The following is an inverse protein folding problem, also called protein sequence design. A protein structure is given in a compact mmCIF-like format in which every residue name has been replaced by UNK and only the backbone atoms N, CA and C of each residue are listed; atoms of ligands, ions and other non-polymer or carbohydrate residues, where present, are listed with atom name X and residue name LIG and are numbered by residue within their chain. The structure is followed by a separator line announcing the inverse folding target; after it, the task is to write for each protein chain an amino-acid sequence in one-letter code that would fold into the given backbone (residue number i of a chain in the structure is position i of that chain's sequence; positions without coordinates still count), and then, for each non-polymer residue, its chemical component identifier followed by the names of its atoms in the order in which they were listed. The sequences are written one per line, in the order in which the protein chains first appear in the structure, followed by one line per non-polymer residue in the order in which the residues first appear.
data_IF_132814747097
#
_entry.id   IF_132814747097
#
_cell.length_a   1.000
_cell.length_b   1.000
_cell.length_c   1.000
_cell.angle_alpha   90.00
_cell.angle_beta   90.00
_cell.angle_gamma   90.00
#
_symmetry.space_group_name_H-M   'P 1'
#
loop_
_entity.id
_entity.type
_entity.pdbx_description
1 polymer ?
#
# COMPACT_ATOMS: atom_id res chain seq x y z
N UNK A 1 7.68 20.88 8.63
CA UNK A 1 8.18 19.35 8.15
C UNK A 1 7.26 19.86 6.73
N UNK A 2 7.99 20.51 5.07
CA UNK A 2 7.28 20.30 4.10
C UNK A 2 7.48 19.31 2.81
N UNK A 3 6.53 18.20 2.76
CA UNK A 3 6.85 17.39 2.14
C UNK A 3 6.26 17.05 0.61
N UNK A 4 5.96 18.50 0.06
CA UNK A 4 5.02 18.82 -1.11
C UNK A 4 5.95 18.28 -2.58
N UNK A 5 6.90 18.36 -2.66
CA UNK A 5 7.84 18.15 -3.25
C UNK A 5 8.12 16.67 -3.68
N UNK A 6 8.15 15.72 -2.50
CA UNK A 6 8.27 14.31 -2.50
C UNK A 6 6.53 13.89 -3.20
N UNK A 7 6.07 14.40 -2.57
CA UNK A 7 4.30 13.95 -3.27
C UNK A 7 4.26 14.34 -4.45
N UNK A 8 5.06 15.39 -5.40
CA UNK A 8 4.56 15.40 -6.84
C UNK A 8 5.22 14.61 -7.39
N UNK A 9 6.26 14.11 -6.95
CA UNK A 9 7.42 12.94 -7.66
C UNK A 9 6.05 11.57 -7.58
N UNK A 10 5.57 11.38 -6.19
CA UNK A 10 5.02 10.01 -5.99
C UNK A 10 3.73 10.52 -6.77
N UNK A 11 2.81 11.10 -7.07
CA UNK A 11 1.58 11.35 -7.89
C UNK A 11 1.97 11.46 -9.76
N UNK A 12 3.40 11.62 -10.07
CA UNK A 12 3.36 11.51 -11.17
C UNK A 12 4.00 9.95 -11.31
N UNK A 13 3.93 9.25 -10.38
CA UNK A 13 4.36 7.72 -10.33
C UNK A 13 2.86 7.09 -10.57
N UNK A 14 1.56 7.57 -9.76
CA UNK A 14 0.34 7.44 -9.76
C UNK A 14 -0.30 8.02 -10.81
N UNK A 15 0.20 8.71 -11.86
CA UNK A 15 -0.60 8.85 -13.01
C UNK A 15 0.00 7.79 -13.94
N UNK A 16 1.46 7.57 -14.19
CA UNK A 16 1.88 6.73 -14.70
C UNK A 16 1.26 4.99 -14.88
N UNK A 17 0.88 4.49 -13.76
CA UNK A 17 0.63 3.11 -12.67
C UNK A 17 -1.46 3.34 -13.44
N UNK A 18 -1.91 4.51 -13.15
CA UNK A 18 -3.41 4.84 -13.70
C UNK A 18 -3.63 4.78 -15.17
N UNK A 19 -2.99 5.28 -16.31
CA UNK A 19 -2.41 5.15 -17.38
C UNK A 19 -2.14 3.76 -18.14
N UNK A 20 -1.56 2.64 -17.24
CA UNK A 20 -1.12 1.40 -17.80
C UNK A 20 -2.23 0.85 -17.28
N UNK A 21 -3.14 1.13 -16.31
CA UNK A 21 -4.28 0.34 -15.53
C UNK A 21 -5.17 0.49 -17.03
N UNK A 22 -5.72 1.48 -16.87
CA UNK A 22 -6.54 2.06 -17.79
C UNK A 22 -6.07 1.16 -19.54
N UNK A 23 -5.01 1.54 -19.60
CA UNK A 23 -4.51 0.61 -21.24
C UNK A 23 -4.97 -0.70 -21.11
N UNK A 24 -4.71 -1.43 -20.10
CA UNK A 24 -5.00 -3.21 -19.81
C UNK A 24 -6.44 -2.90 -19.98
N UNK A 25 -7.28 -2.24 -18.87
CA UNK A 25 -8.42 -2.64 -19.08
C UNK A 25 -9.48 -1.93 -20.48
N UNK A 26 -8.55 -0.97 -21.44
CA UNK A 26 -9.40 -0.96 -22.89
C UNK A 26 -8.99 -1.98 -23.89
N UNK A 27 -7.88 -2.89 -23.47
CA UNK A 27 -7.31 -3.36 -24.50
C UNK A 27 -7.88 -4.77 -24.18
N UNK A 28 -8.35 -5.41 -22.62
CA UNK A 28 -9.18 -6.73 -22.22
C UNK A 28 -10.01 -6.05 -21.38
N UNK A 29 -11.13 -5.79 -22.00
CA UNK A 29 -12.29 -5.14 -21.39
C UNK A 29 -13.18 -6.56 -20.57
N UNK A 30 -13.10 -7.47 -20.87
CA UNK A 30 -13.44 -8.77 -20.65
C UNK A 30 -13.04 -9.84 -19.25
N UNK A 31 -11.43 -9.73 -19.35
CA UNK A 31 -10.87 -9.91 -18.29
C UNK A 31 -10.90 -8.81 -17.65
N UNK A 32 -10.91 -7.36 -17.42
CA UNK A 32 -10.82 -6.86 -16.37
C UNK A 32 -12.24 -6.43 -15.62
N UNK A 33 -12.35 -6.71 -14.28
CA UNK A 33 -14.00 -6.55 -13.83
C UNK A 33 -13.80 -5.41 -12.27
N UNK A 34 -12.56 -5.27 -12.73
CA UNK A 34 -12.18 -3.99 -11.48
C UNK A 34 -13.01 -2.91 -11.98
N UNK A 35 -14.10 -2.36 -11.05
CA UNK A 35 -14.90 -0.86 -11.13
C UNK A 35 -14.79 -0.91 -10.06
N UNK A 36 -15.17 0.60 -9.69
CA UNK A 36 -15.51 1.28 -8.13
C UNK A 36 -16.95 0.26 -7.58
N UNK A 37 -16.30 -0.33 -6.06
CA UNK A 37 -17.07 -0.84 -5.58
C UNK A 37 -16.91 -2.09 -5.89
N UNK A 38 -16.34 -2.46 -6.45
CA UNK A 38 -15.17 -4.10 -6.19
C UNK A 38 -14.05 -4.09 -4.84
N UNK A 39 -14.37 -4.67 -3.97
CA UNK A 39 -13.99 -4.23 -3.18
C UNK A 39 -12.80 -5.48 -2.60
N UNK A 40 -12.19 -6.24 -3.25
CA UNK A 40 -12.09 -7.65 -3.24
C UNK A 40 -10.73 -7.09 -2.73
N UNK A 41 -9.95 -6.10 -3.56
CA UNK A 41 -8.21 -5.36 -2.96
C UNK A 41 -8.24 -5.25 -1.37
N UNK A 42 -9.62 -4.65 -0.83
CA UNK A 42 -10.17 -4.34 0.48
C UNK A 42 -9.77 -5.45 1.59
N UNK A 43 -9.92 -6.82 1.01
CA UNK A 43 -9.61 -7.81 1.87
C UNK A 43 -7.90 -8.80 1.24
N UNK A 44 -7.45 -7.41 0.94
CA UNK A 44 -5.77 -8.24 0.64
C UNK A 44 -4.71 -7.39 1.66
N UNK A 45 -3.74 -8.36 1.98
CA UNK A 45 -2.90 -7.88 2.94
C UNK A 45 -1.75 -7.36 2.23
N UNK A 46 -1.46 -6.16 2.59
CA UNK A 46 0.08 -5.65 1.90
C UNK A 46 0.19 -4.60 2.51
N UNK A 47 1.64 -4.07 2.53
CA UNK A 47 2.43 -3.06 3.31
C UNK A 47 2.81 -2.02 1.93
N UNK A 48 3.12 -0.74 3.04
CA UNK A 48 2.89 0.39 2.24
C UNK A 48 4.59 0.99 2.27
N UNK A 49 5.30 1.32 0.96
CA UNK A 49 6.19 2.53 1.20
C UNK A 49 6.21 3.13 2.44
N UNK A 50 7.59 4.23 2.86
CA UNK A 50 7.49 5.24 3.52
C UNK A 50 7.10 6.15 2.80
N UNK A 51 6.80 7.13 1.76
CA UNK A 51 6.59 7.62 1.18
C UNK A 51 5.06 7.65 0.62
N UNK A 52 4.25 6.16 0.74
CA UNK A 52 3.03 5.83 -0.02
C UNK A 52 2.51 6.45 1.62
N UNK A 53 3.23 5.47 2.53
CA UNK A 53 2.08 6.08 4.05
C UNK A 53 2.28 7.40 4.43
N UNK A 54 2.90 8.48 4.49
CA UNK A 54 3.69 9.47 4.27
C UNK A 54 2.07 10.25 3.87
N UNK A 55 2.01 9.82 2.03
CA UNK A 55 0.70 10.36 1.66
C UNK A 55 -0.32 10.47 1.63
N UNK A 56 -0.10 9.06 2.35
CA UNK A 56 -1.78 8.35 2.74
C UNK A 56 -1.88 8.98 4.04
N UNK A 57 -1.13 9.26 4.89
CA UNK A 57 -1.93 9.86 6.23
C UNK A 57 -2.30 11.35 5.95
N UNK A 58 -1.06 12.22 5.12
CA UNK A 58 -1.31 13.40 4.69
C UNK A 58 -3.05 13.60 4.14
N UNK A 59 -3.08 13.10 3.17
CA UNK A 59 -4.55 13.17 2.72
C UNK A 59 -6.13 12.61 3.53
N UNK A 60 -5.07 11.69 4.47
CA UNK A 60 -6.51 10.98 5.29
C UNK A 60 -7.02 12.43 6.36
N UNK A 61 -5.96 12.97 6.49
CA UNK A 61 -5.97 14.02 8.07
C UNK A 61 -7.03 15.73 7.16
N UNK A 62 -6.58 15.69 5.37
CA UNK A 62 -6.88 16.84 5.04
C UNK A 62 -8.16 16.45 4.54
N UNK A 63 -8.97 15.12 4.74
CA UNK A 63 -10.04 15.03 4.06
C UNK A 63 -10.81 14.86 5.11
N UNK A 64 -10.41 14.65 6.30
CA UNK A 64 -11.24 13.85 7.89
C UNK A 64 -11.38 14.51 8.65
N UNK A 65 -11.72 14.82 9.45
CA UNK A 65 -12.00 15.68 10.57
C UNK A 65 -12.64 15.22 11.97
N UNK A 66 -12.52 15.77 12.92
CA UNK A 66 -13.67 15.35 14.49
C UNK A 66 -13.88 13.94 14.54
N UNK A 67 -15.54 13.69 14.51
CA UNK A 67 -15.66 11.99 14.81
C UNK A 67 -15.72 11.79 13.97
N UNK A 68 -15.71 11.84 12.33
CA UNK A 68 -15.44 10.40 11.29
C UNK A 68 -14.07 10.58 10.98
N UNK A 69 -13.20 11.48 11.13
CA UNK A 69 -11.64 10.78 12.01
C UNK A 69 -11.57 9.83 12.64
N UNK A 70 -12.09 10.40 13.79
CA UNK A 70 -11.78 9.13 15.63
C UNK A 70 -12.34 7.82 14.97
N UNK A 71 -13.85 7.53 14.08
CA UNK A 71 -14.04 6.92 14.08
C UNK A 71 -13.25 5.82 13.23
N UNK A 72 -12.84 6.54 12.31
CA UNK A 72 -11.85 5.78 11.02
C UNK A 72 -10.65 5.14 11.78
N UNK A 73 -9.66 5.92 12.69
CA UNK A 73 -8.95 5.53 13.64
C UNK A 73 -8.76 4.18 14.37
N UNK A 74 -10.08 4.41 15.08
CA UNK A 74 -10.23 3.52 16.09
C UNK A 74 -10.52 1.96 14.92
N UNK A 75 -11.24 2.26 13.66
CA UNK A 75 -11.14 1.30 12.65
C UNK A 75 -10.14 0.59 12.34
N UNK A 76 -9.26 1.09 12.38
CA UNK A 76 -7.69 1.40 11.87
C UNK A 76 -6.73 0.69 12.84
N UNK A 77 -6.99 1.01 14.03
CA UNK A 77 -6.16 0.25 15.63
C UNK A 77 -6.59 -0.86 15.70
N UNK A 78 -8.00 -1.52 15.44
CA UNK A 78 -8.67 -2.91 15.51
C UNK A 78 -7.99 -3.73 14.72
N UNK A 79 -8.15 -2.92 13.42
CA UNK A 79 -6.89 -4.16 12.41
C UNK A 79 -5.70 -4.07 12.74
N UNK A 80 -5.26 -2.63 12.98
CA UNK A 80 -3.91 -3.06 12.97
C UNK A 80 -3.26 -3.69 13.79
N UNK A 81 -4.41 -4.14 15.05
CA UNK A 81 -4.14 -4.90 16.69
C UNK A 81 -3.63 -6.70 15.72
N UNK A 82 -4.71 -6.85 14.97
CA UNK A 82 -5.32 -8.30 14.17
C UNK A 82 -3.74 -8.42 13.12
N UNK A 83 -3.55 -7.48 12.35
CA UNK A 83 -2.10 -7.46 11.74
C UNK A 83 -0.70 -7.83 12.46
N UNK A 84 -1.03 -6.93 13.73
CA UNK A 84 0.53 -7.18 14.06
C UNK A 84 0.63 -8.72 14.50
N UNK A 85 -0.50 -9.02 15.63
CA UNK A 85 -0.16 -10.48 15.68
C UNK A 85 0.17 -11.29 14.88
N UNK A 86 -0.68 -11.14 13.69
CA UNK A 86 -0.29 -12.07 12.49
C UNK A 86 1.25 -11.70 11.96
N UNK A 87 1.64 -10.45 11.84
CA UNK A 87 3.12 -10.87 11.88
C UNK A 87 4.22 -10.92 12.45
N UNK A 88 3.64 -10.81 14.54
CA UNK A 88 4.65 -11.17 15.51
C UNK A 88 4.30 -12.92 14.98
N UNK A 89 3.24 -13.28 15.12
CA UNK A 89 3.39 -15.35 14.62
C UNK A 89 4.28 -15.72 13.50
N UNK A 90 3.79 -14.66 12.26
CA UNK A 90 4.95 -15.08 11.16
C UNK A 90 6.09 -15.32 11.41
N UNK A 91 6.88 -14.16 12.35
CA UNK A 91 8.12 -13.92 12.48
C UNK A 91 8.74 -15.00 13.75
N UNK A 92 7.88 -15.68 14.35
CA UNK A 92 8.04 -16.96 15.17
C UNK A 92 8.37 -18.04 14.77
N UNK A 93 7.15 -18.36 13.80
CA UNK A 93 7.47 -19.78 12.90
C UNK A 93 8.75 -19.58 11.84
N UNK A 94 9.14 -18.42 11.48
CA UNK A 94 10.36 -18.44 10.48
C UNK A 94 11.51 -18.42 11.28
N UNK A 95 11.48 -18.09 12.85
CA UNK A 95 12.74 -18.11 13.55
C UNK A 95 12.44 -19.45 14.27
N UNK A 96 11.34 -20.58 14.20
CA UNK A 96 11.70 -21.78 13.98
C UNK A 96 12.18 -22.89 13.14
N UNK A 97 12.37 -21.97 11.91
CA UNK A 97 12.94 -22.58 10.62
C UNK A 97 12.14 -23.09 9.96
N UNK A 98 10.90 -22.14 9.71
CA UNK A 98 10.04 -22.77 8.39
C UNK A 98 9.92 -21.81 7.45
N UNK A 99 9.65 -22.27 6.35
CA UNK A 99 9.92 -21.44 5.01
C UNK A 99 8.93 -20.49 5.00
N UNK A 100 9.62 -19.34 4.47
CA UNK A 100 9.45 -17.87 4.39
C UNK A 100 7.97 -17.71 3.50
N UNK A 101 8.53 -18.37 2.58
CA UNK A 101 7.80 -18.11 1.22
C UNK A 101 6.24 -19.05 1.84
N UNK A 102 6.76 -20.17 1.80
CA UNK A 102 5.00 -20.86 2.92
C UNK A 102 4.16 -19.87 3.69
N UNK A 103 4.97 -19.10 4.32
CA UNK A 103 4.70 -18.18 5.32
C UNK A 103 3.52 -16.89 4.64
N UNK A 104 4.48 -16.76 3.70
CA UNK A 104 3.66 -15.24 2.95
C UNK A 104 2.89 -15.89 1.92
N UNK A 105 2.95 -16.90 1.86
CA UNK A 105 1.36 -17.66 1.07
C UNK A 105 0.63 -17.66 2.18
N UNK A 106 0.68 -18.04 3.27
CA UNK A 106 -0.82 -18.31 4.25
C UNK A 106 -1.01 -16.88 4.24
N UNK A 107 0.13 -16.13 4.80
CA UNK A 107 -0.42 -14.31 4.83
C UNK A 107 -1.22 -14.02 3.35
N UNK A 108 -1.20 -14.02 2.73
CA UNK A 108 -1.62 -13.89 1.51
C UNK A 108 -3.06 -14.46 1.65
N UNK A 109 -3.46 -15.40 1.87
CA UNK A 109 -4.84 -15.73 1.77
C UNK A 109 -5.69 -15.37 2.55
N UNK A 110 -5.03 -14.79 3.52
CA UNK A 110 -5.99 -14.44 4.83
C UNK A 110 -6.81 -13.29 4.61
N UNK A 111 -8.07 -13.10 4.67
CA UNK A 111 -8.86 -11.97 4.55
C UNK A 111 -8.91 -10.70 5.42
N UNK A 112 -8.37 -10.19 5.55
CA UNK A 112 -8.17 -9.09 6.24
C UNK A 112 -8.89 -7.86 6.08
N UNK A 113 -10.31 -7.08 6.58
CA UNK A 113 -10.80 -6.39 5.83
C UNK A 113 -10.32 -4.50 6.26
N UNK A 114 -9.99 -4.01 5.37
CA UNK A 114 -9.33 -2.53 4.89
C UNK A 114 -9.46 -1.96 5.73
N UNK A 115 -9.21 -0.75 6.55
CA UNK A 115 -9.97 -0.16 7.54
C UNK A 115 -10.70 1.61 7.38
N UNK A 116 -10.30 1.33 5.18
CA UNK A 116 -10.92 2.62 4.86
C UNK A 116 -11.77 2.13 3.76
N UNK A 117 -12.05 1.00 3.60
CA UNK A 117 -13.14 0.34 3.11
C UNK A 117 -14.66 1.12 3.81
N UNK A 118 -15.48 1.41 3.53
CA UNK A 118 -16.78 2.21 3.64
C UNK A 118 -17.97 0.99 3.71
N UNK A 119 -19.09 1.51 3.96
CA UNK A 119 -19.90 0.96 4.48
C UNK A 119 -20.91 0.08 3.14
N UNK A 120 -20.60 1.37 1.86
CA UNK A 120 -21.05 1.32 0.40
C UNK A 120 -19.77 0.11 -0.30
N UNK A 121 -19.07 -0.48 0.18
CA UNK A 121 -18.35 -1.14 -0.69
C UNK A 121 -16.92 -0.12 -1.06
N UNK A 122 -17.41 1.17 -0.99
CA UNK A 122 -16.37 2.04 -1.71
C UNK A 122 -14.77 2.64 -0.73
N UNK A 123 -14.50 2.29 -1.35
CA UNK A 123 -13.19 3.06 -0.40
C UNK A 123 -12.49 4.51 0.49
N UNK A 124 -12.78 4.99 1.17
CA UNK A 124 -13.10 6.21 1.85
C UNK A 124 -12.04 7.16 1.37
N UNK A 125 -10.93 6.68 0.88
CA UNK A 125 -9.98 6.73 0.15
C UNK A 125 -9.86 6.66 -1.50
N UNK A 126 -10.70 6.35 -2.18
CA UNK A 126 -10.25 6.00 -3.28
C UNK A 126 -9.43 6.86 -4.03
N UNK A 127 -9.70 7.98 -4.43
CA UNK A 127 -8.71 8.94 -5.12
C UNK A 127 -7.50 9.00 -4.59
N UNK A 128 -7.05 9.21 -3.63
CA UNK A 128 -5.76 8.79 -2.95
C UNK A 128 -4.96 7.52 -2.20
N UNK A 129 -6.06 6.47 -3.03
CA UNK A 129 -5.61 5.15 -2.88
C UNK A 129 -3.87 4.22 -3.15
N UNK A 130 -3.33 3.49 -2.41
CA UNK A 130 -1.99 3.08 -2.87
C UNK A 130 -1.76 2.67 -4.06
N UNK A 131 -0.61 2.65 -4.52
CA UNK A 131 -0.63 1.95 -5.88
C UNK A 131 -0.54 0.16 -6.23
N UNK A 132 -0.23 -0.13 -4.80
CA UNK A 132 -1.04 -1.42 -4.70
C UNK A 132 -2.72 -2.03 -4.93
N UNK A 133 -3.28 -0.85 -4.88
CA UNK A 133 -4.69 -0.98 -4.45
C UNK A 133 -5.26 -0.42 -6.25
N UNK A 134 -4.40 0.68 -7.16
CA UNK A 134 -4.45 1.06 -8.49
C UNK A 134 -4.43 -0.02 -9.27
N UNK A 135 -2.77 -1.00 -9.16
CA UNK A 135 -2.92 -2.34 -10.38
C UNK A 135 -3.58 -3.41 -10.01
N UNK A 136 -4.70 -3.47 -8.78
CA UNK A 136 -5.17 -4.65 -8.33
C UNK A 136 -6.25 -4.89 -9.42
N UNK A 137 -6.40 -5.91 -9.95
CA UNK A 137 -6.92 -6.11 -11.37
C UNK A 137 -6.48 -6.42 -12.61
N UNK A 138 -4.96 -6.44 -12.63
CA UNK A 138 -4.50 -6.57 -13.63
C UNK A 138 -3.45 -7.42 -13.60
N UNK A 139 -2.61 -7.43 -14.64
CA UNK A 139 -1.39 -8.75 -14.87
C UNK A 139 -0.29 -7.98 -13.76
N UNK A 140 0.55 -8.74 -13.16
CA UNK A 140 1.61 -7.97 -12.17
C UNK A 140 2.07 -9.05 -12.41
N UNK A 141 4.21 -8.43 -12.11
CA UNK A 141 4.87 -9.18 -12.26
C UNK A 141 6.17 -8.81 -11.08
N UNK A 142 6.35 -10.20 -9.90
CA UNK A 142 7.45 -9.54 -8.80
C UNK A 142 8.21 -10.83 -8.85
N UNK A 143 9.41 -10.94 -9.05
CA UNK A 143 10.87 -11.55 -8.89
C UNK A 143 10.54 -12.31 -10.18
N UNK A 144 10.15 -11.91 -11.46
CA UNK A 144 9.46 -12.56 -12.75
C UNK A 144 8.39 -13.25 -12.79
N UNK A 145 7.92 -13.72 -11.54
CA UNK A 145 5.98 -14.51 -11.55
C UNK A 145 5.32 -13.51 -11.64
N UNK A 146 4.11 -14.24 -13.00
CA UNK A 146 3.16 -13.19 -12.92
C UNK A 146 2.24 -13.67 -12.15
N UNK A 147 1.20 -12.37 -11.43
CA UNK A 147 0.50 -12.99 -10.76
C UNK A 147 -1.16 -12.11 -11.35
N UNK A 148 -1.66 -12.45 -11.20
CA UNK A 148 -3.31 -12.09 -12.14
C UNK A 148 -4.04 -12.50 -10.41
N UNK A 149 -5.16 -11.09 -10.36
CA UNK A 149 -6.00 -11.28 -9.11
C UNK A 149 -6.87 -12.37 -10.03
N UNK A 150 -7.99 -13.29 -8.80
CA UNK A 150 -8.69 -14.31 -9.05
C UNK A 150 -9.92 -14.07 -9.33
N UNK A 151 -10.17 -12.82 -9.27
CA UNK A 151 -11.78 -12.61 -9.85
C UNK A 151 -11.31 -11.47 -11.31
N UNK A 152 -10.54 -11.90 -12.67
CA UNK A 152 -10.23 -11.55 -13.53
C UNK A 152 -10.28 -12.86 -14.17
N UNK A 153 -10.88 -12.43 -15.85
CA UNK A 153 -10.41 -13.44 -16.44
C UNK A 153 -8.90 -13.80 -17.18
N UNK A 154 -7.95 -13.07 -16.33
CA UNK A 154 -6.57 -13.47 -17.13
C UNK A 154 -6.24 -14.84 -16.97
N UNK A 155 -5.92 -15.49 -17.67
CA UNK A 155 -5.34 -16.87 -17.98
C UNK A 155 -3.89 -16.82 -17.68
N UNK A 156 -3.31 -17.51 -16.45
CA UNK A 156 -2.24 -17.96 -15.97
C UNK A 156 -1.04 -18.47 -17.10
N UNK A 157 -0.21 -17.74 -17.67
CA UNK A 157 0.57 -18.04 -18.76
C UNK A 157 0.66 -18.02 -19.83
N UNK A 158 -0.67 -17.12 -20.01
CA UNK A 158 -1.00 -16.21 -21.52
C UNK A 158 0.04 -14.94 -21.20
N UNK A 159 0.35 -14.50 -22.70
CA UNK A 159 0.71 -13.09 -23.01
C UNK A 159 0.06 -11.83 -22.99
N UNK A 160 -0.77 -11.32 -21.61
CA UNK A 160 -0.57 -10.20 -21.03
C UNK A 160 0.68 -9.35 -20.93
N UNK A 161 -0.02 -7.54 -21.25
CA UNK A 161 0.60 -6.78 -20.56
C UNK A 161 0.71 -6.62 -19.04
N UNK A 162 1.69 -6.77 -18.63
CA UNK A 162 2.41 -7.46 -16.93
C UNK A 162 2.92 -5.95 -16.59
N UNK A 163 2.44 -5.69 -15.55
CA UNK A 163 2.86 -4.72 -14.80
C UNK A 163 4.35 -4.82 -13.59
N UNK A 164 5.32 -4.49 -14.51
CA UNK A 164 6.45 -4.88 -12.86
C UNK A 164 6.42 -4.30 -11.93
N UNK A 165 6.32 -5.17 -11.29
CA UNK A 165 6.15 -3.84 -9.61
C UNK A 165 7.84 -4.18 -8.63
N UNK A 166 8.27 -4.76 -9.12
CA UNK A 166 9.72 -4.54 -8.79
C UNK A 166 10.30 -2.91 -9.03
N UNK A 167 10.13 -2.60 -10.32
CA UNK A 167 10.33 -1.31 -10.80
C UNK A 167 10.03 -0.56 -10.09
N UNK A 168 8.54 -0.66 -9.68
CA UNK A 168 7.33 0.33 -8.80
C UNK A 168 8.17 0.30 -7.79
N UNK A 169 8.53 -0.51 -6.92
CA UNK A 169 9.21 -0.71 -5.66
C UNK A 169 10.20 -0.53 -5.21
N UNK A 170 11.19 -0.13 -6.55
CA UNK A 170 12.29 0.07 -6.33
C UNK A 170 12.06 1.82 -6.83
N UNK A 171 11.26 2.78 -7.41
CA UNK A 171 11.01 3.97 -7.58
C UNK A 171 10.96 4.60 -6.28
N UNK A 172 9.41 3.73 -5.48
CA UNK A 172 9.16 4.31 -3.87
C UNK A 172 9.83 3.88 -2.73
N UNK A 173 10.76 3.06 -3.14
CA UNK A 173 12.52 2.91 -2.18
C UNK A 173 13.12 4.10 -2.53
N UNK A 174 13.47 4.75 -3.67
CA UNK A 174 13.84 5.89 -3.89
C UNK A 174 13.40 7.15 -3.56
N UNK A 175 12.07 7.11 -4.00
CA UNK A 175 11.24 8.45 -3.29
C UNK A 175 11.41 8.76 -1.48
N UNK A 176 11.35 7.63 -1.06
CA UNK A 176 11.55 7.12 0.32
C UNK A 176 12.71 7.60 0.93
N UNK A 177 13.81 7.15 0.17
CA UNK A 177 15.42 7.25 0.57
C UNK A 177 15.28 8.69 0.54
N UNK A 178 15.36 9.64 -0.93
CA UNK A 178 15.25 11.05 -0.73
C UNK A 178 14.65 12.02 -0.05
N UNK A 179 13.50 11.53 0.28
CA UNK A 179 12.75 11.89 1.63
C UNK A 179 13.43 11.95 2.62
N UNK A 180 13.83 10.78 3.19
CA UNK A 180 14.78 10.82 4.17
C UNK A 180 16.03 11.53 4.62
N UNK A 181 16.42 11.58 3.18
CA UNK A 181 17.89 12.10 2.92
C UNK A 181 17.71 13.62 3.42
N UNK A 182 16.50 14.00 2.68
CA UNK A 182 15.81 15.96 3.15
C UNK A 182 15.39 16.63 3.67
N UNK A 183 14.94 15.46 4.89
CA UNK A 183 14.40 15.71 5.82
C UNK A 183 15.47 15.88 7.37
N UNK A 184 16.97 15.44 6.78
CA UNK A 184 17.85 15.23 7.80
C UNK A 184 17.50 14.09 9.12
N UNK A 185 16.61 13.19 8.73
CA UNK A 185 16.59 12.27 9.59
C UNK A 185 17.86 11.41 10.16
N UNK A 186 17.59 11.85 11.71
CA UNK A 186 18.70 10.45 12.43
C UNK A 186 18.59 8.69 12.21
N UNK A 187 17.10 8.85 11.76
CA UNK A 187 16.52 7.24 11.06
C UNK A 187 16.93 6.77 9.36
N UNK A 188 18.32 6.97 9.20
CA UNK A 188 18.76 6.45 8.14
C UNK A 188 18.32 5.52 7.34
N UNK A 189 17.88 4.00 7.84
CA UNK A 189 16.87 3.03 7.58
C UNK A 189 15.27 3.31 7.23
N UNK A 190 15.09 4.38 7.80
CA UNK A 190 13.58 4.65 7.59
C UNK A 190 12.48 3.89 6.65
N UNK A 191 13.51 4.43 5.25
CA UNK A 191 13.31 4.52 3.55
C UNK A 191 12.76 2.83 3.59
N UNK A 192 13.28 1.82 4.08
CA UNK A 192 12.78 0.30 3.89
C UNK A 192 11.82 0.10 4.90
N UNK A 193 11.15 0.80 5.58
CA UNK A 193 10.01 0.46 6.44
C UNK A 193 8.53 0.06 5.37
N UNK A 194 8.32 -0.89 6.13
CA UNK A 194 7.19 -1.31 5.33
C UNK A 194 5.50 -1.41 6.03
N UNK A 195 5.06 -0.31 6.33
CA UNK A 195 3.73 0.45 6.80
C UNK A 195 2.34 -0.41 6.39
N UNK A 196 1.56 -1.39 7.11
CA UNK A 196 0.33 -1.42 6.78
C UNK A 196 -0.73 -0.35 6.93
N UNK A 197 -2.00 -0.48 5.83
CA UNK A 197 -2.64 1.01 5.61
C UNK A 197 -2.67 1.21 7.49
N UNK A 198 -3.15 0.52 7.93
CA UNK A 198 -4.03 0.47 9.72
C UNK A 198 -2.84 1.39 10.14
N UNK A 199 -1.47 1.25 10.04
CA UNK A 199 -0.27 1.12 10.62
C UNK A 199 -0.55 2.85 10.29
N UNK A 200 -0.41 3.32 8.66
CA UNK A 200 -0.25 4.40 8.02
C UNK A 200 -1.08 5.25 8.60
N UNK A 201 -2.36 4.79 8.88
CA UNK A 201 -3.79 5.79 9.69
C UNK A 201 -3.34 6.21 11.03
N UNK A 202 -3.24 5.29 11.83
CA UNK A 202 -2.95 5.57 13.07
C UNK A 202 -1.65 5.88 13.61
N UNK A 203 -0.47 6.14 12.93
CA UNK A 203 0.98 6.63 13.34
C UNK A 203 0.51 8.01 13.07
N UNK A 204 1.36 9.19 14.29
CA UNK A 204 1.91 10.16 14.09
C UNK A 204 3.45 10.26 13.43
N UNK A 205 3.05 10.48 12.25
CA UNK A 205 4.35 11.02 11.70
C UNK A 205 5.32 12.55 11.83
N UNK A 206 5.09 12.45 13.28
CA UNK A 206 5.83 13.93 13.40
C UNK A 206 7.47 14.14 13.45
N UNK A 207 7.95 15.27 13.82
CA UNK A 207 9.61 15.36 13.81
C UNK A 207 10.03 14.25 14.38
N UNK A 208 10.25 13.90 15.71
CA UNK A 208 10.00 12.99 16.78
C UNK A 208 10.14 11.70 15.82
N UNK A 209 9.20 11.38 15.70
CA UNK A 209 8.71 9.71 14.50
C UNK A 209 9.57 10.01 13.72
N UNK A 210 10.12 11.02 12.77
CA UNK A 210 10.62 11.00 11.90
C UNK A 210 12.22 10.97 11.77
N UNK A 211 12.77 11.28 13.34
CA UNK A 211 14.03 11.75 13.72
C UNK A 211 14.42 13.29 13.00
N UNK A 212 13.67 13.73 13.30
CA UNK A 212 14.06 15.14 12.65
C UNK A 212 14.38 16.11 13.98
N UNK A 213 15.33 16.51 13.97
CA UNK A 213 16.20 17.26 14.87
C UNK A 213 15.51 18.24 14.86
N UNK A 214 14.75 19.11 15.94
CA UNK A 214 14.62 20.37 16.16
C UNK A 214 15.82 21.41 15.92
N UNK A 215 15.99 22.28 15.23
CA UNK A 215 16.87 23.21 15.14
C UNK A 215 16.38 24.09 16.33
N UNK A 216 17.74 23.98 17.17
CA UNK A 216 18.38 24.78 18.31
C UNK A 216 17.86 26.29 18.09
#
# INVERSE_FOLDING_TARGET
MNLKEHFVKYEALVQMVDAVFDRVKKEFPKEVFCREKCSDCCYAIFDLTLIEALYLKDKFLKNFTGKAKSDLIEVADKTDRVLTKMKRNAYKEIKKGSNELEIVGKMSQERVRCPLLGEDNLCVMYENRPITCRVYGIPTSTAGVSHICGRTNFIQGQPYPTLNMDKIYTQLQLFSAQLVKDIKSSNIKMHEMLIPVSMAVVTKFDEDYLGVRKSE
#
